data_IF_646870238249
#
_entry.id   IF_646870238249
#
_cell.length_a   1.000
_cell.length_b   1.000
_cell.length_c   1.000
_cell.angle_alpha   90.00
_cell.angle_beta   90.00
_cell.angle_gamma   90.00
#
_symmetry.space_group_name_H-M   'P 1'
#
loop_
_entity.id
_entity.type
_entity.pdbx_description
1 polymer ?
#
# COMPACT_ATOMS: atom_id res chain seq x y z
N UNK A 1 11.50 -28.39 -14.83
CA UNK A 1 10.87 -26.87 -14.94
C UNK A 1 10.97 -26.08 -13.92
N UNK A 2 11.48 -25.61 -13.71
CA UNK A 2 11.87 -24.20 -12.51
C UNK A 2 10.70 -23.06 -12.74
N UNK A 3 9.85 -23.36 -11.96
CA UNK A 3 8.53 -22.46 -11.57
C UNK A 3 9.56 -21.57 -10.46
N UNK A 4 10.00 -20.35 -10.80
CA UNK A 4 9.69 -19.21 -9.83
C UNK A 4 8.89 -19.15 -9.22
N UNK A 5 9.09 -18.57 -7.60
CA UNK A 5 8.21 -18.68 -6.69
C UNK A 5 6.49 -18.34 -7.12
N UNK A 6 5.47 -18.57 -7.49
CA UNK A 6 4.93 -18.17 -7.63
C UNK A 6 4.01 -17.06 -6.69
N UNK A 7 3.43 -15.88 -7.33
CA UNK A 7 3.06 -14.64 -6.71
C UNK A 7 1.39 -14.82 -6.39
N UNK A 8 1.20 -14.69 -5.14
CA UNK A 8 -0.24 -14.85 -4.36
C UNK A 8 -0.90 -13.27 -5.18
N UNK A 9 -2.03 -12.87 -5.68
CA UNK A 9 -2.76 -11.99 -5.85
C UNK A 9 -4.13 -12.04 -5.28
N UNK A 10 -4.57 -11.20 -4.60
CA UNK A 10 -6.38 -11.01 -4.07
C UNK A 10 -6.69 -10.08 -4.47
N UNK A 11 -7.51 -10.13 -4.99
CA UNK A 11 -8.29 -8.87 -5.71
C UNK A 11 -9.98 -8.87 -4.40
N UNK A 12 -10.23 -7.83 -3.92
CA UNK A 12 -11.26 -7.62 -3.41
C UNK A 12 -12.37 -6.55 -4.30
N UNK A 13 -13.17 -7.16 -3.97
CA UNK A 13 -14.32 -6.95 -4.62
C UNK A 13 -15.88 -6.55 -4.23
N UNK A 14 -17.04 -6.23 -4.38
CA UNK A 14 -18.32 -5.72 -3.50
C UNK A 14 -18.76 -7.23 -3.03
N UNK A 15 -19.14 -8.15 -4.08
CA UNK A 15 -19.58 -9.65 -3.45
C UNK A 15 -18.91 -10.62 -3.83
N UNK A 16 -17.33 -10.75 -4.26
CA UNK A 16 -16.15 -11.63 -4.36
C UNK A 16 -14.74 -11.26 -4.08
N UNK A 17 -14.44 -12.53 -3.54
CA UNK A 17 -12.67 -12.17 -3.63
C UNK A 17 -12.28 -13.50 -4.07
N UNK A 18 -11.17 -12.87 -5.24
CA UNK A 18 -10.89 -13.62 -6.49
C UNK A 18 -9.09 -13.38 -5.83
N UNK A 19 -8.71 -14.84 -5.79
CA UNK A 19 -7.36 -15.33 -5.41
C UNK A 19 -7.28 -15.69 -6.47
N UNK A 20 -5.15 -15.21 -7.31
CA UNK A 20 -5.20 -15.43 -8.71
C UNK A 20 -3.44 -16.18 -8.12
N UNK A 21 -2.94 -17.04 -7.99
CA UNK A 21 -1.62 -17.06 -8.37
C UNK A 21 -1.18 -17.44 -9.89
N UNK A 22 -0.28 -16.81 -9.90
CA UNK A 22 0.67 -16.67 -10.89
C UNK A 22 2.08 -16.85 -10.67
N UNK A 23 2.67 -17.71 -11.88
CA UNK A 23 4.16 -18.01 -12.02
C UNK A 23 4.41 -17.57 -13.02
N UNK A 24 6.02 -17.12 -13.07
CA UNK A 24 6.94 -16.99 -14.25
C UNK A 24 6.88 -18.13 -15.07
N UNK A 25 6.45 -18.70 -16.37
CA UNK A 25 7.08 -19.61 -17.30
C UNK A 25 8.44 -19.33 -17.69
N UNK A 26 9.39 -19.76 -18.26
CA UNK A 26 10.58 -19.50 -19.33
C UNK A 26 11.17 -18.62 -19.20
N UNK A 27 10.77 -17.85 -18.06
CA UNK A 27 11.62 -16.38 -17.92
C UNK A 27 10.65 -15.14 -19.23
N UNK A 28 9.97 -15.14 -18.68
CA UNK A 28 9.29 -14.50 -20.07
C UNK A 28 7.84 -14.30 -19.91
N UNK A 29 7.21 -15.46 -20.21
CA UNK A 29 6.21 -15.56 -19.75
C UNK A 29 4.99 -15.75 -18.17
N UNK A 30 3.84 -14.88 -18.31
CA UNK A 30 3.07 -15.17 -16.50
C UNK A 30 1.95 -16.18 -17.07
N UNK A 31 1.52 -17.09 -16.18
CA UNK A 31 0.32 -18.03 -15.63
C UNK A 31 -0.16 -17.75 -15.06
N UNK A 32 -1.66 -18.16 -15.07
CA UNK A 32 -2.64 -18.32 -14.36
C UNK A 32 -2.39 -20.10 -13.83
N UNK A 33 -1.53 -20.54 -12.63
CA UNK A 33 -1.63 -21.36 -11.98
C UNK A 33 -2.30 -21.77 -10.97
N UNK A 34 -3.23 -21.37 -10.29
CA UNK A 34 -4.37 -21.53 -9.75
C UNK A 34 -5.27 -20.19 -9.47
N UNK A 35 -6.37 -20.69 -9.55
CA UNK A 35 -7.64 -19.64 -8.87
C UNK A 35 -8.92 -19.52 -8.41
N UNK A 36 -9.29 -19.19 -7.57
CA UNK A 36 -10.21 -19.64 -6.52
C UNK A 36 -10.91 -18.39 -6.20
N UNK A 37 -12.56 -18.17 -6.31
CA UNK A 37 -13.03 -17.22 -6.00
C UNK A 37 -14.41 -17.71 -4.99
N UNK A 38 -14.83 -16.78 -4.20
CA UNK A 38 -15.04 -16.76 -3.21
C UNK A 38 -16.16 -16.01 -2.93
N UNK A 39 -17.83 -15.92 -2.95
CA UNK A 39 -18.52 -15.16 -3.07
C UNK A 39 -18.48 -14.39 -1.09
N UNK A 40 -19.11 -13.53 -0.87
CA UNK A 40 -19.47 -12.65 0.59
C UNK A 40 -20.17 -11.63 0.54
N UNK A 41 -20.66 -11.52 1.86
CA UNK A 41 -21.29 -10.24 2.34
C UNK A 41 -20.66 -9.65 3.16
N UNK A 42 -19.19 -9.68 3.47
CA UNK A 42 -18.55 -8.66 4.39
C UNK A 42 -18.23 -7.27 3.71
N UNK A 43 -18.46 -7.02 2.50
CA UNK A 43 -18.62 -5.68 1.71
C UNK A 43 -19.80 -5.30 1.64
N UNK A 44 -19.82 -3.87 1.68
CA UNK A 44 -21.64 -3.20 1.30
C UNK A 44 -20.75 -1.86 1.34
N UNK A 45 -21.08 -1.07 0.36
CA UNK A 45 -20.93 0.29 -0.28
C UNK A 45 -19.54 0.86 -0.59
N UNK A 46 -18.30 0.05 -0.73
CA UNK A 46 -17.44 0.30 -0.53
C UNK A 46 -16.01 0.11 1.09
N UNK A 47 -17.11 -0.32 1.86
CA UNK A 47 -16.54 -0.15 3.50
C UNK A 47 -17.24 -1.78 3.53
N UNK A 48 -15.44 -2.62 3.71
CA UNK A 48 -16.00 -3.63 5.10
C UNK A 48 -16.77 -3.32 6.20
N UNK A 49 -18.11 -4.40 6.21
CA UNK A 49 -18.41 -4.31 6.97
C UNK A 49 -18.68 -5.17 8.18
N UNK A 50 -17.55 -6.25 8.12
CA UNK A 50 -17.63 -7.35 8.88
C UNK A 50 -15.81 -7.72 8.43
N UNK A 51 -15.12 -6.96 9.77
CA UNK A 51 -13.84 -7.38 9.13
C UNK A 51 -12.99 -8.63 9.75
N UNK A 52 -13.58 -9.51 10.86
CA UNK A 52 -13.51 -10.95 11.13
C UNK A 52 -14.19 -11.98 10.00
N UNK A 53 -15.21 -11.47 9.77
CA UNK A 53 -15.49 -12.50 8.56
C UNK A 53 -14.60 -12.18 7.39
N UNK A 54 -14.59 -11.01 7.15
CA UNK A 54 -13.53 -11.46 6.08
C UNK A 54 -12.10 -11.38 6.30
N UNK A 55 -11.64 -11.67 7.16
CA UNK A 55 -10.10 -12.37 7.62
C UNK A 55 -10.67 -13.84 7.41
N UNK A 56 -11.22 -14.67 8.28
CA UNK A 56 -11.77 -15.54 8.38
C UNK A 56 -11.53 -16.27 6.68
N UNK A 57 -12.22 -15.89 5.57
CA UNK A 57 -12.97 -16.31 4.31
C UNK A 57 -11.64 -15.82 3.60
N UNK A 58 -10.61 -15.11 3.59
CA UNK A 58 -9.30 -14.42 3.22
C UNK A 58 -8.35 -15.51 3.17
N UNK A 59 -8.07 -15.61 4.69
CA UNK A 59 -7.41 -16.57 5.20
C UNK A 59 -7.22 -18.09 4.87
N UNK A 60 -8.80 -18.38 4.93
CA UNK A 60 -9.07 -20.35 4.85
C UNK A 60 -8.85 -20.33 3.13
N UNK A 61 -9.01 -18.67 2.15
CA UNK A 61 -8.68 -19.04 0.78
C UNK A 61 -7.30 -19.09 0.59
N UNK A 62 -7.09 -18.70 1.21
CA UNK A 62 -4.84 -18.76 1.08
C UNK A 62 -4.24 -19.60 1.18
N UNK A 63 -5.05 -20.36 2.02
CA UNK A 63 -4.42 -21.61 3.00
C UNK A 63 -4.93 -22.62 1.61
N UNK A 64 -6.19 -22.83 1.24
CA UNK A 64 -6.52 -23.92 0.20
C UNK A 64 -5.66 -23.82 -0.89
N UNK A 65 -5.01 -22.45 -1.46
CA UNK A 65 -4.30 -22.07 -2.56
C UNK A 65 -3.18 -22.84 -1.98
N UNK A 66 -2.25 -22.19 -0.76
CA UNK A 66 -1.29 -22.87 -0.36
C UNK A 66 -1.08 -24.38 -0.09
N UNK A 67 -2.10 -25.21 -0.06
CA UNK A 67 -2.00 -26.43 0.18
C UNK A 67 -2.42 -27.15 -1.26
N UNK A 68 -2.80 -26.39 -2.42
CA UNK A 68 -2.79 -27.07 -3.88
C UNK A 68 -1.55 -27.42 -4.36
N UNK A 69 -0.79 -25.91 -4.20
CA UNK A 69 0.37 -25.38 -4.65
C UNK A 69 1.35 -26.09 -3.78
N UNK A 70 1.32 -26.45 -2.72
CA UNK A 70 2.57 -26.97 -1.88
C UNK A 70 3.62 -26.12 -1.47
N UNK A 71 3.20 -24.88 -1.47
CA UNK A 71 3.49 -23.47 -1.66
C UNK A 71 3.41 -22.48 -0.21
N UNK A 72 3.91 -21.99 0.95
CA UNK A 72 3.55 -21.19 1.37
C UNK A 72 3.87 -19.81 0.81
N UNK A 73 3.19 -18.82 0.69
CA UNK A 73 3.02 -17.17 0.08
C UNK A 73 3.64 -16.54 1.49
N UNK A 74 4.61 -16.35 1.34
CA UNK A 74 5.47 -14.54 2.17
C UNK A 74 4.72 -13.61 1.95
N UNK A 75 4.72 -13.07 0.77
CA UNK A 75 3.87 -11.76 0.77
C UNK A 75 2.81 -12.00 -0.67
N UNK A 76 1.70 -11.31 -0.38
CA UNK A 76 0.51 -10.80 -1.46
C UNK A 76 0.50 -9.71 -1.86
N UNK A 77 -0.22 -9.96 -3.31
CA UNK A 77 -0.24 -8.54 -3.62
C UNK A 77 -1.87 -8.04 -3.72
N UNK A 78 -2.69 -7.49 -3.33
CA UNK A 78 -3.94 -6.77 -2.81
C UNK A 78 -4.25 -5.37 -3.67
N UNK A 79 -5.34 -6.23 -4.67
CA UNK A 79 -6.23 -5.82 -5.32
C UNK A 79 -7.61 -4.94 -4.83
N UNK A 80 -7.80 -3.88 -4.70
CA UNK A 80 -8.91 -3.37 -4.00
C UNK A 80 -9.64 -2.95 -5.29
N UNK A 81 -10.80 -3.77 -5.94
CA UNK A 81 -11.52 -3.48 -6.94
C UNK A 81 -12.83 -2.64 -7.01
N UNK A 82 -13.39 -2.60 -5.45
CA UNK A 82 -14.75 -2.03 -5.83
C UNK A 82 -14.24 -0.79 -4.39
N UNK A 83 -12.79 -0.04 -4.66
CA UNK A 83 -12.99 0.82 -3.45
C UNK A 83 -12.52 1.69 -4.23
N UNK A 84 -13.67 3.22 -3.35
CA UNK A 84 -13.37 4.18 -3.58
C UNK A 84 -12.20 4.76 -2.65
N UNK A 85 -10.76 5.28 -3.62
CA UNK A 85 -9.85 5.96 -2.95
C UNK A 85 -9.67 7.36 -3.71
N UNK A 86 -9.03 7.85 -3.36
CA UNK A 86 -8.54 9.27 -3.88
C UNK A 86 -6.94 9.82 -3.29
N UNK A 87 -6.18 9.64 -4.47
CA UNK A 87 -4.77 10.14 -4.35
C UNK A 87 -4.60 11.70 -4.03
N UNK A 88 -3.64 12.36 -2.65
CA UNK A 88 -3.74 13.98 -3.04
C UNK A 88 -2.64 13.80 -2.84
N UNK A 89 -2.03 14.76 -3.55
CA UNK A 89 -0.01 15.42 -3.32
C UNK A 89 -0.73 16.49 -2.63
N UNK A 90 0.08 16.28 -1.19
CA UNK A 90 0.31 17.53 -0.24
C UNK A 90 1.77 17.68 -0.08
N UNK A 91 2.31 18.90 0.31
CA UNK A 91 3.15 19.24 0.25
C UNK A 91 3.23 20.22 2.11
N UNK A 92 4.38 20.13 2.84
CA UNK A 92 4.76 20.50 4.01
C UNK A 92 5.92 21.43 3.84
N UNK A 93 6.08 22.39 4.67
CA UNK A 93 7.82 22.89 4.83
C UNK A 93 8.32 23.21 6.22
N UNK A 94 9.71 23.36 6.39
CA UNK A 94 10.46 23.81 7.69
C UNK A 94 11.40 24.84 7.33
N UNK A 95 10.99 25.96 8.14
CA UNK A 95 12.28 26.91 8.21
C UNK A 95 13.31 25.88 8.63
N UNK A 96 14.90 25.78 8.72
CA UNK A 96 15.83 25.41 9.41
C UNK A 96 16.61 26.09 9.51
N UNK A 97 16.95 27.28 9.28
CA UNK A 97 17.59 28.57 9.52
C UNK A 97 19.55 28.32 9.31
N UNK A 98 19.47 27.57 8.20
CA UNK A 98 21.07 27.27 8.12
C UNK A 98 21.83 25.98 9.11
N UNK A 99 20.47 25.47 9.70
CA UNK A 99 20.63 23.95 10.67
C UNK A 99 20.63 22.86 9.83
N UNK A 100 21.19 21.85 10.54
CA UNK A 100 20.77 20.30 9.76
C UNK A 100 19.54 19.35 10.03
N UNK A 101 19.24 19.29 8.59
CA UNK A 101 17.76 18.53 8.63
C UNK A 101 17.80 17.15 9.29
N UNK A 102 17.45 17.13 10.34
CA UNK A 102 17.13 15.76 11.25
C UNK A 102 15.31 15.21 11.11
N UNK A 103 15.69 13.94 10.99
CA UNK A 103 14.32 12.85 11.17
C UNK A 103 12.91 13.75 12.21
N UNK A 104 13.33 14.34 12.68
CA UNK A 104 12.03 14.93 13.97
C UNK A 104 11.84 16.23 12.74
N UNK A 105 12.35 16.77 11.87
CA UNK A 105 11.96 17.74 10.63
C UNK A 105 10.68 17.18 9.82
N UNK A 106 11.50 15.93 9.57
CA UNK A 106 10.91 15.37 8.37
C UNK A 106 9.27 14.94 9.24
N UNK A 107 9.19 13.92 10.61
CA UNK A 107 8.13 13.61 11.25
C UNK A 107 7.50 14.89 11.88
N UNK A 108 7.93 16.03 12.08
CA UNK A 108 7.11 17.05 12.10
C UNK A 108 6.13 17.56 11.03
N UNK A 109 6.62 17.42 9.82
CA UNK A 109 5.84 18.01 8.65
C UNK A 109 4.81 16.98 8.18
N UNK A 110 5.04 15.46 8.50
CA UNK A 110 4.23 14.64 8.37
C UNK A 110 3.27 14.40 9.10
N UNK A 111 3.76 14.52 9.97
CA UNK A 111 2.56 14.73 11.20
C UNK A 111 1.45 15.81 11.09
N UNK A 112 1.83 17.28 10.73
CA UNK A 112 1.13 18.22 10.52
C UNK A 112 0.35 17.86 9.02
N UNK A 113 0.71 17.72 8.37
CA UNK A 113 0.10 17.03 6.66
C UNK A 113 -0.54 16.28 7.06
N UNK A 114 -0.90 15.07 8.31
CA UNK A 114 -1.78 14.15 8.50
C UNK A 114 -2.96 14.66 9.31
N UNK A 115 -2.38 15.63 10.48
CA UNK A 115 -3.44 16.52 10.70
C UNK A 115 -4.66 17.14 9.70
N UNK A 116 -3.60 17.59 8.55
CA UNK A 116 -4.98 18.49 7.95
C UNK A 116 -5.41 17.90 6.89
N UNK A 117 -4.94 16.58 6.35
CA UNK A 117 -5.71 15.36 6.07
C UNK A 117 -6.83 15.71 7.10
N UNK A 118 -6.56 14.75 7.68
CA UNK A 118 -7.61 14.07 9.01
C UNK A 118 -8.96 15.24 9.07
N UNK A 119 -8.72 16.76 9.52
CA UNK A 119 -9.29 17.64 10.03
C UNK A 119 -10.45 17.77 8.76
N UNK A 120 -9.64 17.88 7.53
CA UNK A 120 -10.29 18.19 6.14
C UNK A 120 -11.56 17.25 5.55
N UNK A 121 -11.48 15.92 5.67
CA UNK A 121 -11.65 14.77 5.78
C UNK A 121 -12.20 13.56 6.67
N UNK A 122 -13.34 13.79 7.06
CA UNK A 122 -13.42 13.02 8.40
C UNK A 122 -14.16 11.76 8.38
N UNK A 123 -14.63 11.51 7.02
CA UNK A 123 -14.98 10.17 6.27
C UNK A 123 -14.12 9.57 5.68
N UNK A 124 -12.93 9.73 6.05
CA UNK A 124 -11.72 9.15 4.88
C UNK A 124 -10.38 8.84 6.01
N UNK A 125 -9.77 7.80 5.62
CA UNK A 125 -9.06 6.94 6.31
C UNK A 125 -7.44 6.81 5.77
N UNK A 126 -6.74 7.94 6.22
CA UNK A 126 -5.23 7.18 5.51
C UNK A 126 -4.75 5.70 5.40
N UNK A 127 -4.81 5.29 4.05
CA UNK A 127 -4.42 3.84 3.95
C UNK A 127 -2.45 3.87 4.04
N UNK A 128 -1.79 4.64 3.40
CA UNK A 128 -0.90 4.78 2.94
C UNK A 128 0.28 6.38 2.45
N UNK A 129 0.92 6.58 3.11
CA UNK A 129 1.91 7.98 2.37
C UNK A 129 2.99 7.95 2.23
N UNK A 130 3.37 8.09 0.52
CA UNK A 130 4.81 8.21 -0.50
C UNK A 130 5.50 9.07 -0.23
N UNK A 131 6.39 9.09 0.08
CA UNK A 131 7.50 10.04 -0.22
C UNK A 131 7.72 10.33 -1.69
N UNK A 132 6.98 11.47 -2.23
CA UNK A 132 7.00 11.90 -3.70
C UNK A 132 8.19 12.79 -4.09
N UNK A 133 8.68 13.81 -3.19
CA UNK A 133 9.77 14.22 -3.37
C UNK A 133 10.04 15.49 -2.16
N UNK A 134 11.59 15.72 -2.04
CA UNK A 134 12.61 16.02 -0.85
C UNK A 134 13.17 17.56 -2.14
N UNK A 135 13.34 18.77 -1.48
CA UNK A 135 13.33 20.09 -2.24
C UNK A 135 14.11 20.13 -0.70
N UNK A 136 15.25 20.77 -0.79
CA UNK A 136 16.24 21.13 0.55
C UNK A 136 16.85 23.10 -0.36
N UNK A 137 16.53 24.09 0.17
CA UNK A 137 16.62 25.25 -0.48
C UNK A 137 16.64 25.40 -1.80
N UNK A 138 15.34 25.10 -2.40
CA UNK A 138 14.85 24.80 -4.05
C UNK A 138 15.81 24.00 -5.03
N UNK A 139 16.40 23.03 -4.05
CA UNK A 139 16.91 22.06 -5.12
C UNK A 139 16.79 20.80 -4.65
N UNK A 140 15.90 19.94 -5.51
CA UNK A 140 15.42 18.45 -5.54
C UNK A 140 16.75 18.07 -5.07
N UNK A 141 16.31 16.73 -4.16
CA UNK A 141 17.14 15.47 -3.47
C UNK A 141 16.29 14.45 -3.60
N UNK A 142 16.70 12.91 -4.61
CA UNK A 142 16.93 12.10 -4.79
C UNK A 142 16.36 11.16 -3.35
N UNK A 143 16.76 11.56 -2.37
CA UNK A 143 16.85 10.65 -1.09
C UNK A 143 16.42 11.86 -0.02
N UNK A 144 16.07 11.29 1.43
CA UNK A 144 15.85 12.17 2.44
C UNK A 144 16.59 12.63 2.84
N UNK A 145 16.93 14.04 2.84
CA UNK A 145 17.96 14.66 2.99
C UNK A 145 18.47 14.99 4.62
N UNK A 146 18.29 14.25 5.58
CA UNK A 146 18.95 14.15 6.74
C UNK A 146 20.55 14.43 6.66
N UNK A 147 20.94 15.11 7.67
CA UNK A 147 21.86 15.16 7.54
C UNK A 147 22.93 16.35 6.83
N UNK A 148 22.08 16.85 6.16
CA UNK A 148 22.20 17.89 5.18
C UNK A 148 22.02 19.28 5.55
N UNK A 149 22.78 20.13 5.35
CA UNK A 149 22.56 21.44 5.96
C UNK A 149 21.34 22.47 4.95
N UNK A 150 20.34 23.32 5.39
CA UNK A 150 19.97 24.34 4.70
C UNK A 150 18.92 25.33 5.18
N UNK A 151 18.53 25.95 4.77
CA UNK A 151 17.62 27.35 5.29
C UNK A 151 15.94 26.66 5.49
N UNK A 152 15.83 25.92 3.71
CA UNK A 152 14.27 25.67 3.80
C UNK A 152 14.54 24.28 3.72
N UNK A 153 13.45 23.22 4.16
CA UNK A 153 12.88 21.51 3.68
C UNK A 153 11.33 21.91 3.38
N UNK A 154 11.30 21.28 1.96
CA UNK A 154 10.08 20.95 2.03
C UNK A 154 9.72 19.55 1.15
N UNK A 155 8.92 18.91 1.20
CA UNK A 155 8.67 17.54 1.94
C UNK A 155 7.03 17.42 1.04
#
# INVERSE_FOLDING_TARGET
MKLNSPTLFVEINDSEYVFTAIGVTDGQSFSVIEKVTTIHNTINSYKIINVLQAQEKIKKNIKIIESKLNHVFEDVIVILGSFKFSCNNISGSKKLNGSQVLKENISYILNSLKSTIIENEDEKTILHIFNSKSILDGVHVQTLPIGLFGNFYNH
#
